data_IF_253238472031
#
_entry.id   IF_253238472031
#
_cell.length_a   1.000
_cell.length_b   1.000
_cell.length_c   1.000
_cell.angle_alpha   90.00
_cell.angle_beta   90.00
_cell.angle_gamma   90.00
#
_symmetry.space_group_name_H-M   'P 1'
#
loop_
_entity.id
_entity.type
_entity.pdbx_description
1 polymer ?
#
# COMPACT_ATOMS: atom_id res chain seq x y z
N UNK A 1 9.48 -12.99 20.57
CA UNK A 1 9.23 -12.34 19.52
C UNK A 1 8.19 -11.16 18.81
N UNK A 2 8.38 -10.63 18.50
CA UNK A 2 7.09 -9.57 17.84
C UNK A 2 7.57 -8.79 16.42
N UNK A 3 6.08 -8.58 16.06
CA UNK A 3 6.57 -8.33 14.58
C UNK A 3 6.10 -6.96 14.10
N UNK A 4 7.03 -5.98 13.68
CA UNK A 4 6.77 -4.82 13.40
C UNK A 4 6.91 -4.64 11.49
N UNK A 5 6.03 -3.43 11.07
CA UNK A 5 6.56 -3.21 9.39
C UNK A 5 7.07 -1.50 9.63
N UNK A 6 7.75 -1.44 9.32
CA UNK A 6 7.94 0.26 8.95
C UNK A 6 7.82 0.54 7.66
N UNK A 7 7.74 2.05 7.33
CA UNK A 7 7.50 2.47 5.62
C UNK A 7 7.82 1.83 4.74
N UNK A 8 9.78 1.93 4.82
CA UNK A 8 10.14 0.94 3.97
C UNK A 8 10.06 -0.58 3.50
N UNK A 9 9.36 -0.51 4.26
CA UNK A 9 8.55 -2.63 4.69
C UNK A 9 6.92 -2.60 3.69
N UNK A 10 6.29 -1.58 3.80
CA UNK A 10 5.41 -1.77 2.89
C UNK A 10 5.85 -2.05 1.64
N UNK A 11 6.53 -1.14 1.27
CA UNK A 11 6.95 -0.72 -0.26
C UNK A 11 7.60 -2.27 -1.23
N UNK A 12 7.96 -3.03 -0.27
CA UNK A 12 8.91 -4.05 -0.33
C UNK A 12 8.32 -5.78 0.18
N UNK A 13 7.25 -5.53 0.14
CA UNK A 13 6.27 -6.62 1.07
C UNK A 13 7.40 -7.45 2.16
N UNK A 14 7.76 -6.71 3.01
CA UNK A 14 8.57 -7.02 4.42
C UNK A 14 7.72 -6.41 5.55
N UNK A 15 8.19 -7.33 6.46
CA UNK A 15 7.92 -7.08 7.60
C UNK A 15 9.10 -7.12 8.56
N UNK A 16 9.47 -6.65 9.78
CA UNK A 16 10.33 -7.00 10.60
C UNK A 16 9.98 -8.06 11.64
N UNK A 17 11.09 -9.04 12.18
CA UNK A 17 11.27 -9.42 12.99
C UNK A 17 12.10 -9.29 14.05
N UNK A 18 11.47 -8.63 15.73
CA UNK A 18 12.28 -8.86 16.89
C UNK A 18 12.56 -9.83 17.26
N UNK A 19 14.01 -9.70 17.27
CA UNK A 19 14.54 -11.20 18.18
C UNK A 19 15.92 -10.33 19.31
N UNK A 20 15.93 -10.65 19.74
CA UNK A 20 16.91 -10.30 21.06
C UNK A 20 18.04 -11.92 21.71
N UNK A 21 19.25 -11.23 21.95
CA UNK A 21 19.75 -12.61 22.34
C UNK A 21 20.87 -12.08 23.76
N UNK A 22 20.19 -12.76 24.65
CA UNK A 22 19.94 -12.06 26.28
C UNK A 22 21.02 -12.67 26.98
N UNK A 23 21.93 -13.91 25.93
CA UNK A 23 23.24 -14.43 26.72
C UNK A 23 24.82 -13.95 25.82
N UNK A 24 25.33 -14.20 26.69
CA UNK A 24 26.69 -14.17 26.23
C UNK A 24 27.11 -14.97 25.04
N UNK A 25 26.87 -16.10 24.43
CA UNK A 25 26.77 -16.99 23.78
C UNK A 25 26.15 -16.56 22.64
N UNK A 26 26.93 -16.39 21.51
CA UNK A 26 26.53 -15.62 19.43
C UNK A 26 25.08 -16.46 19.56
N UNK A 27 24.71 -15.98 18.27
CA UNK A 27 23.52 -16.54 17.71
C UNK A 27 23.10 -16.11 16.61
N UNK A 28 23.61 -17.15 15.73
CA UNK A 28 23.51 -16.72 13.95
C UNK A 28 22.16 -17.38 13.29
N UNK A 29 21.81 -16.51 12.95
CA UNK A 29 19.87 -16.78 11.85
C UNK A 29 20.70 -16.94 10.48
N UNK A 30 20.77 -18.44 10.05
CA UNK A 30 20.79 -18.62 8.78
C UNK A 30 20.24 -17.55 7.52
N UNK A 31 18.67 -18.51 7.74
CA UNK A 31 17.14 -17.96 7.22
C UNK A 31 16.24 -17.88 7.84
N UNK A 32 15.22 -17.26 7.72
CA UNK A 32 13.96 -17.00 8.42
C UNK A 32 12.53 -16.92 7.16
N UNK A 33 11.46 -17.30 7.90
CA UNK A 33 10.39 -17.23 7.25
C UNK A 33 9.34 -17.65 7.85
N UNK A 34 8.28 -16.34 7.00
CA UNK A 34 6.55 -16.56 7.75
C UNK A 34 6.29 -17.09 7.01
N UNK A 35 5.58 -18.29 8.51
CA UNK A 35 4.40 -19.05 8.02
C UNK A 35 3.05 -18.74 8.51
N UNK A 36 2.04 -18.70 7.31
CA UNK A 36 0.62 -18.53 8.06
C UNK A 36 -0.59 -18.76 6.84
N UNK A 37 -1.37 -18.92 6.82
CA UNK A 37 -2.99 -19.36 6.36
C UNK A 37 -3.15 -17.48 5.22
N UNK A 38 -2.74 -16.81 5.85
CA UNK A 38 -3.20 -15.62 5.76
C UNK A 38 -2.85 -14.85 4.25
N UNK A 39 -1.90 -15.51 4.66
CA UNK A 39 -0.72 -15.30 2.97
C UNK A 39 -0.15 -16.35 2.19
N UNK A 40 0.15 -15.66 0.96
CA UNK A 40 0.80 -16.53 -0.16
C UNK A 40 2.29 -17.14 0.72
N UNK A 41 2.69 -18.21 0.67
CA UNK A 41 3.95 -18.97 1.43
C UNK A 41 5.08 -18.72 0.62
N UNK A 42 6.08 -17.97 0.90
CA UNK A 42 7.33 -17.42 0.59
C UNK A 42 8.36 -18.82 0.65
N UNK A 43 9.46 -18.36 -0.08
CA UNK A 43 10.59 -19.29 0.48
C UNK A 43 11.37 -18.88 1.48
N UNK A 44 12.10 -19.11 2.27
CA UNK A 44 13.18 -18.67 3.36
C UNK A 44 13.79 -17.43 2.99
N UNK A 45 13.57 -16.69 3.37
CA UNK A 45 15.08 -15.59 3.77
C UNK A 45 15.87 -15.53 3.58
N UNK A 46 16.98 -15.56 3.79
CA UNK A 46 18.40 -15.89 4.00
C UNK A 46 18.92 -14.81 4.61
N UNK A 47 19.23 -14.32 5.86
CA UNK A 47 19.56 -13.29 6.65
C UNK A 47 20.83 -12.86 6.70
N UNK A 48 21.63 -14.59 7.09
CA UNK A 48 22.96 -14.59 7.51
C UNK A 48 23.76 -13.91 8.45
N UNK A 49 22.93 -13.99 9.55
CA UNK A 49 23.21 -12.88 10.77
C UNK A 49 23.63 -13.18 12.19
N UNK A 50 24.77 -12.83 13.03
CA UNK A 50 25.19 -13.28 13.62
C UNK A 50 24.91 -12.00 14.77
N UNK A 51 24.28 -12.82 15.87
CA UNK A 51 24.07 -12.10 17.09
C UNK A 51 24.60 -12.43 18.62
N UNK A 52 25.62 -11.50 18.63
CA UNK A 52 26.28 -11.32 20.13
C UNK A 52 24.69 -11.19 21.19
N UNK A 53 25.33 -11.08 22.40
CA UNK A 53 24.42 -10.20 23.20
C UNK A 53 23.43 -8.84 22.88
N UNK A 54 22.19 -8.88 22.70
CA UNK A 54 21.68 -7.41 22.18
C UNK A 54 20.21 -7.66 22.70
N UNK A 55 19.74 -6.54 23.14
CA UNK A 55 17.79 -6.21 23.83
C UNK A 55 17.66 -5.92 22.73
N UNK A 56 17.74 -6.08 21.27
CA UNK A 56 16.97 -6.19 20.02
C UNK A 56 17.60 -6.20 18.50
N UNK A 57 17.85 -7.16 17.61
CA UNK A 57 17.53 -7.04 16.49
C UNK A 57 16.52 -7.06 15.73
N UNK A 58 16.19 -6.13 14.60
CA UNK A 58 15.09 -6.78 13.54
C UNK A 58 15.59 -7.26 12.44
N UNK A 59 15.61 -8.51 12.19
CA UNK A 59 15.50 -9.32 10.72
C UNK A 59 14.38 -8.88 9.98
N UNK A 60 14.44 -8.37 8.63
CA UNK A 60 13.74 -8.45 7.68
C UNK A 60 13.41 -9.81 7.24
N UNK A 61 11.86 -10.01 7.09
CA UNK A 61 11.19 -11.35 6.46
C UNK A 61 9.85 -10.69 5.60
N UNK A 62 10.29 -11.48 4.27
CA UNK A 62 9.52 -10.98 3.59
C UNK A 62 8.24 -11.60 3.43
N UNK A 63 6.83 -11.22 3.09
CA UNK A 63 5.58 -12.04 3.20
C UNK A 63 5.05 -11.89 1.61
N UNK A 64 4.29 -12.81 1.37
CA UNK A 64 3.26 -12.93 0.18
C UNK A 64 2.12 -12.32 -0.14
N UNK A 65 1.13 -12.60 -0.79
CA UNK A 65 0.62 -11.58 -1.53
C UNK A 65 -0.79 -12.11 -0.42
N UNK A 66 -1.92 -11.35 0.24
CA UNK A 66 -2.82 -11.86 0.92
C UNK A 66 -3.91 -12.82 0.46
N UNK A 67 -4.22 -13.66 1.31
CA UNK A 67 -5.42 -14.73 0.58
C UNK A 67 -6.63 -13.81 0.99
N UNK A 68 -6.97 -13.39 -0.12
CA UNK A 68 -8.41 -12.54 -0.13
C UNK A 68 -9.52 -13.30 -0.67
N UNK A 69 -10.45 -12.80 0.09
CA UNK A 69 -12.40 -13.57 -0.41
C UNK A 69 -12.71 -11.84 -0.80
N UNK A 70 -13.44 -12.28 -2.23
CA UNK A 70 -14.25 -10.83 -2.86
C UNK A 70 -15.21 -10.27 -1.84
N UNK A 71 -15.45 -10.94 -1.38
CA UNK A 71 -17.20 -10.54 -0.08
C UNK A 71 -16.72 -9.87 0.72
N UNK A 72 -15.72 -10.24 1.40
CA UNK A 72 -15.47 -9.95 2.69
C UNK A 72 -14.07 -10.29 3.33
N UNK A 73 -13.83 -9.61 4.01
CA UNK A 73 -11.93 -9.88 4.43
C UNK A 73 -11.91 -10.85 5.10
N UNK A 74 -10.95 -11.62 5.06
CA UNK A 74 -10.78 -12.71 5.98
C UNK A 74 -10.06 -12.41 7.54
N UNK A 75 -10.53 -12.91 8.79
CA UNK A 75 -9.78 -12.64 9.39
C UNK A 75 -8.22 -13.54 9.65
N UNK A 76 -7.21 -12.92 9.69
CA UNK A 76 -6.08 -12.82 10.17
C UNK A 76 -5.93 -14.18 10.62
N UNK A 77 -4.76 -15.60 10.31
CA UNK A 77 -5.11 -16.42 10.76
C UNK A 77 -3.77 -17.16 11.17
N UNK A 78 -3.58 -17.66 12.47
CA UNK A 78 -1.79 -17.77 13.68
C UNK A 78 -0.91 -17.81 12.04
N UNK A 79 0.40 -17.39 13.35
CA UNK A 79 1.34 -16.89 11.99
C UNK A 79 2.58 -18.05 13.09
N UNK A 80 3.56 -18.42 12.33
CA UNK A 80 5.04 -18.94 13.09
C UNK A 80 5.90 -18.10 12.09
N UNK A 81 7.29 -18.30 13.09
CA UNK A 81 8.08 -17.92 12.26
C UNK A 81 9.27 -18.79 12.55
N UNK A 82 9.16 -19.56 11.57
CA UNK A 82 10.52 -20.37 11.00
C UNK A 82 12.00 -19.75 11.00
N UNK A 83 13.08 -20.18 11.85
CA UNK A 83 14.16 -19.93 11.44
C UNK A 83 15.49 -21.14 11.75
N UNK A 84 16.34 -21.14 10.91
CA UNK A 84 17.82 -21.69 10.84
C UNK A 84 18.47 -21.33 11.90
N UNK A 85 18.72 -21.39 12.99
CA UNK A 85 19.73 -20.96 13.48
C UNK A 85 21.20 -21.55 14.24
N UNK A 86 21.99 -21.75 14.95
CA UNK A 86 23.30 -22.06 15.28
C UNK A 86 24.09 -20.84 16.50
N UNK A 87 24.22 -21.94 17.82
CA UNK A 87 24.05 -21.31 18.76
C UNK A 87 25.47 -21.98 19.18
N UNK A 88 26.31 -20.67 19.00
CA UNK A 88 27.87 -20.97 19.46
C UNK A 88 28.53 -21.98 18.16
N UNK A 89 28.70 -22.63 18.38
CA UNK A 89 29.72 -23.92 17.90
C UNK A 89 28.30 -24.94 17.18
N UNK A 90 27.40 -24.95 18.18
CA UNK A 90 26.48 -25.89 17.56
C UNK A 90 25.80 -25.95 16.10
N UNK A 91 25.57 -27.21 15.88
CA UNK A 91 25.23 -27.97 14.46
C UNK A 91 23.63 -27.03 14.74
N UNK A 92 23.15 -26.23 13.04
CA UNK A 92 22.31 -25.68 12.78
C UNK A 92 21.08 -26.56 12.95
N UNK A 93 19.85 -25.55 14.05
CA UNK A 93 18.70 -26.62 14.11
C UNK A 93 17.61 -25.28 13.80
N UNK A 94 16.56 -25.80 13.11
CA UNK A 94 15.46 -25.43 12.96
C UNK A 94 14.58 -25.11 14.13
N UNK A 95 13.65 -23.89 14.17
CA UNK A 95 13.59 -23.48 15.65
C UNK A 95 12.18 -22.28 14.81
N UNK A 96 11.12 -23.05 15.68
CA UNK A 96 10.18 -22.16 15.28
C UNK A 96 9.27 -21.35 16.84
N UNK A 97 9.15 -20.14 16.06
CA UNK A 97 8.46 -19.19 17.42
C UNK A 97 6.92 -18.42 16.38
N UNK A 98 6.60 -18.72 18.09
CA UNK A 98 5.13 -18.91 17.69
C UNK A 98 5.09 -16.99 17.91
N UNK A 99 3.53 -16.86 16.42
CA UNK A 99 3.29 -15.23 16.92
C UNK A 99 2.06 -15.19 17.96
N UNK A 100 2.11 -13.69 18.81
CA UNK A 100 0.98 -13.96 19.37
C UNK A 100 -0.48 -13.77 18.40
N UNK A 101 -1.52 -14.22 18.68
CA UNK A 101 -2.70 -14.23 17.86
C UNK A 101 -3.87 -13.82 18.65
N UNK A 102 -4.87 -12.53 17.80
CA UNK A 102 -4.40 -12.29 16.80
C UNK A 102 -3.02 -11.09 17.19
N UNK A 103 -2.26 -10.98 15.97
CA UNK A 103 -1.28 -10.05 15.34
C UNK A 103 -1.65 -9.01 14.84
N UNK A 104 -1.73 -7.91 15.60
CA UNK A 104 -2.08 -6.78 15.07
C UNK A 104 -1.37 -6.19 13.63
N UNK A 105 -0.19 -6.42 13.47
CA UNK A 105 0.62 -6.41 11.93
C UNK A 105 0.13 -7.10 10.71
N UNK A 106 0.03 -8.26 10.90
CA UNK A 106 -0.25 -8.97 10.51
C UNK A 106 -2.11 -8.34 10.08
N UNK A 107 -2.93 -8.49 10.89
CA UNK A 107 -4.20 -7.92 10.88
C UNK A 107 -4.23 -6.66 9.96
N UNK A 108 -3.86 -5.76 10.55
CA UNK A 108 -3.19 -4.56 9.06
C UNK A 108 -3.01 -5.06 7.68
N UNK A 109 -2.52 -5.73 7.52
CA UNK A 109 -1.68 -6.12 6.37
C UNK A 109 -2.86 -6.54 5.42
N UNK A 110 -3.46 -7.65 6.65
CA UNK A 110 -4.51 -8.29 5.77
C UNK A 110 -5.70 -6.95 5.25
N UNK A 111 -6.30 -6.91 6.40
CA UNK A 111 -7.06 -5.79 5.71
C UNK A 111 -6.32 -4.48 4.80
N UNK A 112 -5.30 -4.33 4.45
CA UNK A 112 -5.28 -3.20 3.49
C UNK A 112 -4.77 -3.91 1.89
N UNK A 113 -4.39 -5.21 2.34
CA UNK A 113 -4.57 -5.95 0.60
C UNK A 113 -5.76 -6.49 0.80
N UNK A 114 -6.44 -6.99 1.19
CA UNK A 114 -8.02 -7.39 1.32
C UNK A 114 -8.78 -6.12 0.29
N UNK A 115 -8.77 -5.49 1.35
CA UNK A 115 -9.65 -4.21 1.22
C UNK A 115 -9.70 -3.14 -0.42
N UNK A 116 -8.13 -3.54 -0.58
CA UNK A 116 -7.91 -2.92 -1.88
C UNK A 116 -8.42 -3.72 -2.89
N UNK A 117 -7.84 -5.42 -2.60
CA UNK A 117 -8.64 -6.20 -3.55
C UNK A 117 -10.05 -5.95 -3.35
N UNK A 118 -11.31 -5.97 -2.64
CA UNK A 118 -12.33 -6.21 -3.06
C UNK A 118 -12.72 -4.45 -3.89
N UNK A 119 -12.40 -3.47 -3.42
CA UNK A 119 -12.20 -2.53 -4.07
C UNK A 119 -12.02 -2.29 -5.29
N UNK A 120 -10.73 -2.99 -6.08
CA UNK A 120 -10.28 -3.34 -7.44
C UNK A 120 -11.62 -4.29 -7.85
N UNK A 121 -12.42 -5.21 -7.14
CA UNK A 121 -13.13 -5.84 -7.50
C UNK A 121 -14.10 -5.60 -8.54
N UNK A 122 -14.66 -4.77 -7.62
CA UNK A 122 -15.50 -3.65 -7.57
C UNK A 122 -15.94 -2.79 -8.75
N UNK A 123 -14.59 -1.86 -8.45
CA UNK A 123 -14.55 -1.10 -9.54
C UNK A 123 -13.13 -0.17 -10.06
N UNK A 124 -12.98 0.46 -11.45
CA UNK A 124 -11.85 0.57 -11.99
C UNK A 124 -11.72 2.33 -11.46
N UNK A 125 -10.75 2.93 -11.25
CA UNK A 125 -10.79 4.24 -11.11
C UNK A 125 -9.31 4.92 -12.06
N UNK A 126 -9.70 5.76 -13.31
CA UNK A 126 -8.71 6.01 -13.72
C UNK A 126 -9.01 7.23 -14.13
N UNK A 127 -7.84 8.01 -14.34
CA UNK A 127 -7.98 9.34 -15.46
C UNK A 127 -8.26 9.34 -16.41
N UNK A 128 -9.41 10.10 -16.93
CA UNK A 128 -9.52 10.83 -18.54
C UNK A 128 -8.62 11.04 -19.15
N UNK A 129 -8.37 11.57 -20.67
CA UNK A 129 -7.45 11.69 -21.44
C UNK A 129 -7.64 13.17 -21.72
N UNK A 130 -8.67 13.84 -21.36
CA UNK A 130 -8.83 14.99 -22.01
C UNK A 130 -8.64 16.12 -20.25
N UNK A 131 -7.63 16.96 -20.58
CA UNK A 131 -7.01 17.90 -19.37
C UNK A 131 -7.09 19.03 -19.88
N UNK A 132 -7.48 20.43 -19.35
CA UNK A 132 -7.46 21.50 -19.60
C UNK A 132 -6.56 22.48 -18.70
N UNK A 133 -5.85 23.44 -19.12
CA UNK A 133 -5.17 24.15 -18.04
C UNK A 133 -5.90 25.83 -18.07
N UNK A 134 -6.47 25.94 -16.77
CA UNK A 134 -6.78 27.08 -16.60
C UNK A 134 -6.33 27.89 -15.56
N UNK A 135 -5.78 29.23 -15.93
CA UNK A 135 -4.90 29.57 -14.76
C UNK A 135 -3.78 29.39 -13.96
N UNK A 136 -4.07 28.98 -12.67
CA UNK A 136 -3.38 27.91 -11.93
C UNK A 136 -3.40 26.89 -11.79
N UNK A 137 -4.32 25.80 -12.38
CA UNK A 137 -5.43 25.04 -11.75
C UNK A 137 -5.50 23.93 -13.03
N UNK A 138 -5.16 22.67 -13.00
CA UNK A 138 -5.65 21.89 -14.65
C UNK A 138 -6.97 20.50 -13.77
N UNK A 139 -7.68 21.03 -15.14
CA UNK A 139 -8.92 20.41 -15.07
C UNK A 139 -9.06 19.54 -15.84
N UNK A 140 -9.72 17.94 -15.12
CA UNK A 140 -9.80 17.33 -16.19
C UNK A 140 -11.14 16.71 -14.98
N UNK A 141 -10.81 15.22 -15.30
CA UNK A 141 -11.71 13.98 -14.71
C UNK A 141 -11.09 12.93 -14.13
N UNK A 142 -11.70 12.12 -13.00
CA UNK A 142 -11.37 10.79 -12.76
C UNK A 142 -12.65 10.15 -13.32
N UNK A 143 -12.60 8.97 -13.97
CA UNK A 143 -13.82 7.96 -14.56
C UNK A 143 -13.90 7.03 -13.57
N UNK A 144 -14.63 6.26 -12.81
CA UNK A 144 -15.07 5.46 -12.38
C UNK A 144 -16.36 4.11 -12.93
N UNK A 145 -15.25 3.16 -12.87
CA UNK A 145 -16.32 2.11 -13.76
C UNK A 145 -16.34 0.49 -12.93
N UNK A 146 -17.83 0.47 -13.17
CA UNK A 146 -17.99 -0.97 -12.32
C UNK A 146 -16.70 -1.83 -13.07
N UNK A 147 -16.86 -2.75 -12.16
CA UNK A 147 -16.21 -4.05 -12.90
C UNK A 147 -17.06 -5.16 -12.66
N UNK A 148 -17.13 -5.87 -11.54
CA UNK A 148 -17.99 -6.70 -11.17
C UNK A 148 -19.55 -6.49 -10.12
N UNK A 149 -20.42 -7.20 -9.87
CA UNK A 149 -21.22 -6.98 -8.86
C UNK A 149 -22.30 -5.95 -9.32
N UNK A 150 -23.36 -5.42 -8.38
CA UNK A 150 -24.41 -4.85 -8.48
C UNK A 150 -24.80 -4.03 -7.26
N UNK A 151 -23.89 -3.99 -6.14
CA UNK A 151 -23.76 -3.50 -4.90
C UNK A 151 -23.13 -1.70 -5.61
N UNK A 152 -24.10 -0.68 -4.67
CA UNK A 152 -23.55 0.28 -4.64
C UNK A 152 -21.58 0.37 -4.30
N UNK A 153 -21.25 1.66 -4.98
CA UNK A 153 -19.58 1.56 -4.63
C UNK A 153 -19.18 3.06 -4.58
N UNK A 154 -18.95 3.60 -3.08
CA UNK A 154 -18.75 5.19 -3.21
C UNK A 154 -17.10 5.66 -3.09
N UNK A 155 -17.06 6.15 -4.04
CA UNK A 155 -15.48 7.31 -3.94
C UNK A 155 -15.66 8.21 -2.95
N UNK A 156 -15.29 7.59 -1.70
CA UNK A 156 -15.20 8.70 -0.02
C UNK A 156 -14.64 9.38 -0.24
N UNK A 157 -13.48 9.45 -0.55
CA UNK A 157 -11.85 10.72 -0.60
C UNK A 157 -11.06 10.38 -1.92
N UNK A 158 -10.33 11.09 -2.65
CA UNK A 158 -9.11 11.73 -3.27
C UNK A 158 -8.36 12.29 -2.87
N UNK A 159 -7.34 11.57 -2.55
CA UNK A 159 -5.84 11.98 -1.92
C UNK A 159 -4.56 12.59 -2.73
N UNK A 160 -4.26 13.25 -3.34
CA UNK A 160 -3.29 14.24 -3.28
C UNK A 160 -1.41 13.35 -2.93
N UNK A 161 -0.82 13.72 -3.73
CA UNK A 161 0.46 13.16 -3.59
C UNK A 161 1.59 14.11 -2.85
N UNK A 162 2.96 13.93 -2.55
CA UNK A 162 4.07 14.96 -2.81
C UNK A 162 3.94 15.86 -3.62
N UNK A 163 3.48 15.67 -5.40
CA UNK A 163 3.64 16.89 -5.90
C UNK A 163 2.47 17.39 -5.99
N UNK A 164 1.12 16.72 -6.25
CA UNK A 164 0.10 17.20 -6.86
C UNK A 164 -1.24 16.88 -5.88
N UNK A 165 -1.75 18.14 -5.52
CA UNK A 165 -3.07 18.19 -4.93
C UNK A 165 -4.01 17.59 -5.63
N UNK A 166 -5.48 17.28 -5.67
CA UNK A 166 -6.40 16.77 -6.23
C UNK A 166 -7.68 16.62 -5.56
N UNK A 167 -8.39 17.69 -6.10
CA UNK A 167 -9.73 17.63 -5.46
C UNK A 167 -11.23 17.75 -6.26
N UNK A 168 -12.31 16.88 -5.37
CA UNK A 168 -13.20 17.08 -6.71
C UNK A 168 -13.90 18.87 -7.17
N UNK A 169 -14.17 19.07 -7.89
CA UNK A 169 -14.96 20.09 -8.00
C UNK A 169 -16.28 20.67 -7.66
N UNK A 170 -16.67 19.13 -6.68
CA UNK A 170 -17.93 19.76 -6.47
C UNK A 170 -17.67 20.30 -5.01
N UNK A 171 -16.48 20.08 -4.50
CA UNK A 171 -15.46 20.31 -3.05
C UNK A 171 -16.73 19.31 -1.91
N UNK A 172 -17.18 18.54 -2.57
CA UNK A 172 -17.55 17.24 -1.62
C UNK A 172 -16.31 17.03 -1.46
N UNK A 173 -16.07 15.54 -0.13
CA UNK A 173 -15.49 14.41 0.53
C UNK A 173 -15.64 13.50 0.97
N UNK A 174 -17.13 13.44 1.25
CA UNK A 174 -17.70 12.16 1.43
C UNK A 174 -19.40 11.75 1.72
N UNK A 175 -19.41 10.98 0.75
CA UNK A 175 -18.92 10.60 -0.64
C UNK A 175 -18.52 11.88 -1.74
N UNK A 176 -17.23 11.37 -1.99
CA UNK A 176 -17.23 12.42 -3.36
C UNK A 176 -18.35 12.27 -4.31
N UNK A 177 -19.07 11.03 -4.35
CA UNK A 177 -19.83 10.48 -5.77
C UNK A 177 -19.75 8.78 -5.08
N UNK A 178 -21.12 8.36 -5.23
CA UNK A 178 -21.37 7.21 -5.63
C UNK A 178 -21.96 6.55 -6.70
N UNK A 179 -21.55 5.15 -7.20
CA UNK A 179 -21.81 4.84 -8.31
C UNK A 179 -23.09 3.73 -7.95
N UNK A 180 -23.94 4.01 -8.37
CA UNK A 180 -25.25 3.16 -7.74
C UNK A 180 -25.72 1.56 -8.28
N UNK A 181 -26.44 0.92 -7.75
CA UNK A 181 -26.63 -0.37 -8.64
C UNK A 181 -27.47 -0.25 -10.10
N UNK A 182 -26.57 -0.78 -11.12
CA UNK A 182 -27.29 -0.86 -12.14
C UNK A 182 -26.72 0.19 -13.01
N UNK A 183 -25.73 1.73 -12.84
CA UNK A 183 -24.96 1.94 -13.20
C UNK A 183 -23.29 1.93 -13.25
N UNK A 184 -22.91 1.70 -14.60
CA UNK A 184 -22.03 1.21 -15.04
C UNK A 184 -21.08 2.16 -15.21
N UNK A 185 -21.10 2.98 -15.03
CA UNK A 185 -19.57 4.38 -15.28
C UNK A 185 -20.18 5.17 -14.90
N UNK A 186 -19.61 6.50 -13.96
CA UNK A 186 -19.59 8.10 -13.78
C UNK A 186 -18.33 8.66 -13.76
N UNK A 187 -18.61 9.89 -13.73
CA UNK A 187 -17.29 10.66 -14.16
C UNK A 187 -17.31 11.64 -12.59
N UNK A 188 -16.15 12.09 -12.13
CA UNK A 188 -15.56 12.72 -10.99
C UNK A 188 -14.66 14.20 -11.98
N UNK A 189 -15.48 15.29 -12.08
CA UNK A 189 -14.91 16.47 -12.27
C UNK A 189 -13.66 16.69 -11.27
N UNK A 190 -12.39 17.14 -10.82
CA UNK A 190 -11.53 16.96 -10.33
C UNK A 190 -10.71 18.50 -10.78
N UNK A 191 -10.26 19.18 -10.18
CA UNK A 191 -8.79 20.44 -10.37
C UNK A 191 -7.81 19.59 -9.61
N UNK A 192 -6.62 19.95 -10.56
CA UNK A 192 -5.10 19.76 -9.79
C UNK A 192 -4.21 20.60 -10.15
N UNK A 193 -3.73 20.64 -8.57
CA UNK A 193 -2.50 21.71 -8.45
C UNK A 193 -1.24 21.54 -7.62
N UNK A 194 0.00 22.01 -8.24
CA UNK A 194 0.87 21.76 -7.52
C UNK A 194 0.84 21.73 -5.96
N UNK A 195 1.26 20.77 -5.47
CA UNK A 195 1.59 20.61 -4.10
C UNK A 195 2.70 20.94 -3.79
N UNK A 196 3.79 21.35 -4.38
CA UNK A 196 4.84 21.98 -4.20
C UNK A 196 5.45 22.90 -4.98
N UNK A 197 6.31 23.77 -5.59
CA UNK A 197 6.82 24.23 -6.30
C UNK A 197 8.38 24.68 -5.87
N UNK A 198 8.85 23.26 -5.35
CA UNK A 198 10.67 23.61 -5.28
C UNK A 198 11.19 22.56 -5.97
N UNK A 199 12.51 22.99 -6.73
CA UNK A 199 12.75 22.33 -7.76
C UNK A 199 13.60 20.80 -7.29
N UNK A 200 13.53 20.80 -6.12
CA UNK A 200 14.21 19.12 -5.59
C UNK A 200 12.59 18.62 -5.44
N UNK A 201 11.79 18.62 -5.71
CA UNK A 201 10.51 18.03 -5.29
C UNK A 201 10.11 17.41 -6.47
N UNK A 202 10.40 17.93 -8.01
CA UNK A 202 10.60 17.41 -9.44
C UNK A 202 11.33 16.31 -9.95
N UNK A 203 12.56 17.11 -9.39
CA UNK A 203 13.95 15.86 -9.47
C UNK A 203 13.60 14.58 -9.10
N UNK A 204 12.84 14.66 -8.21
CA UNK A 204 12.58 13.15 -7.25
C UNK A 204 11.40 12.44 -7.55
N UNK A 205 10.33 12.41 -8.66
CA UNK A 205 9.27 11.98 -9.07
C UNK A 205 9.02 10.51 -8.83
N UNK A 206 9.62 9.71 -8.08
CA UNK A 206 8.98 8.39 -8.30
C UNK A 206 7.42 7.97 -7.86
N UNK A 207 7.14 8.36 -7.10
CA UNK A 207 6.06 8.38 -6.70
C UNK A 207 5.34 9.94 -7.19
N UNK A 208 5.48 10.64 -7.79
CA UNK A 208 4.36 11.89 -7.53
C UNK A 208 2.72 11.69 -8.65
N UNK A 209 3.20 10.66 -8.85
CA UNK A 209 1.42 9.55 -10.11
C UNK A 209 0.74 8.79 -9.44
N UNK A 210 1.37 8.73 -8.29
CA UNK A 210 0.66 7.33 -7.35
C UNK A 210 -0.48 8.12 -6.42
N UNK A 211 -2.06 8.50 -6.85
CA UNK A 211 -2.55 9.11 -6.31
C UNK A 211 -4.11 7.57 -5.11
N UNK A 212 -3.50 8.07 -4.20
CA UNK A 212 -4.88 7.06 -2.97
C UNK A 212 -6.34 7.64 -3.39
N UNK A 213 -6.84 6.64 -3.93
CA UNK A 213 -8.30 7.31 -4.06
C UNK A 213 -8.82 5.55 -2.81
N UNK A 214 -10.09 6.61 -1.66
CA UNK A 214 -10.56 5.86 -0.77
C UNK A 214 -12.63 5.09 -1.45
N UNK A 215 -12.69 4.13 -0.96
CA UNK A 215 -14.18 3.95 -1.35
C UNK A 215 -14.49 3.01 -0.95
N UNK A 216 -16.03 2.86 -0.51
CA UNK A 216 -16.55 1.50 0.25
C UNK A 216 -17.51 0.79 -0.81
N UNK A 217 -17.60 -0.61 -0.76
CA UNK A 217 -18.42 -1.31 -1.46
C UNK A 217 -19.63 -1.61 -0.47
N UNK A 218 -20.80 -1.68 -0.81
CA UNK A 218 -22.35 -1.63 -0.18
C UNK A 218 -22.10 -1.03 1.09
N UNK A 219 -22.67 -1.42 2.35
CA UNK A 219 -22.19 -0.84 3.24
C UNK A 219 -20.76 -1.16 4.27
N UNK A 220 -20.17 -1.67 3.69
CA UNK A 220 -18.50 -2.07 4.05
C UNK A 220 -18.06 -1.00 4.90
N UNK A 221 -16.81 -1.30 5.22
CA UNK A 221 -15.71 -0.67 5.38
C UNK A 221 -14.98 0.21 4.50
N UNK A 222 -14.66 1.69 4.33
CA UNK A 222 -13.43 2.25 3.35
C UNK A 222 -12.33 1.70 3.22
N UNK A 223 -11.74 1.50 2.06
CA UNK A 223 -10.98 1.04 1.56
C UNK A 223 -9.90 1.87 0.70
N UNK A 224 -8.41 2.07 0.19
CA UNK A 224 -8.18 2.36 -0.57
C UNK A 224 -7.43 1.65 -2.15
N UNK A 225 -7.19 2.59 -2.48
CA UNK A 225 -6.67 1.64 -3.97
C UNK A 225 -5.50 3.35 -4.54
N UNK A 226 -4.67 2.75 -5.49
CA UNK A 226 -4.05 3.85 -6.10
C UNK A 226 -4.81 4.07 -7.61
N UNK A 227 -4.77 5.35 -7.62
CA UNK A 227 -5.42 5.61 -9.19
C UNK A 227 -3.89 6.13 -9.90
N UNK A 228 -3.41 5.58 -11.26
CA UNK A 228 -2.25 6.16 -11.46
C UNK A 228 -2.36 7.28 -13.25
N UNK A 229 -2.31 7.77 -13.35
CA UNK A 229 -2.78 8.46 -14.84
C UNK A 229 -1.45 7.89 -15.74
N UNK A 230 -2.72 7.77 -17.15
CA UNK A 230 -1.42 7.43 -18.30
C UNK A 230 -0.54 8.17 -17.93
N UNK A 231 0.86 7.21 -18.99
CA UNK A 231 2.00 8.41 -19.43
C UNK A 231 1.51 10.11 -20.22
N UNK A 232 0.69 9.96 -21.14
CA UNK A 232 0.44 11.21 -21.56
C UNK A 232 -0.42 11.77 -20.22
N UNK A 233 -0.89 11.83 -19.46
CA UNK A 233 -1.31 12.18 -18.66
C UNK A 233 -0.45 12.84 -17.73
N UNK A 234 0.55 12.08 -17.37
CA UNK A 234 1.81 12.30 -16.57
C UNK A 234 2.61 13.50 -17.24
N UNK A 235 2.20 13.41 -18.76
CA UNK A 235 3.80 14.74 -19.53
C UNK A 235 2.56 15.88 -19.08
N UNK A 236 1.34 15.59 -19.54
CA UNK A 236 0.78 16.82 -19.04
C UNK A 236 0.60 17.53 -17.52
N UNK A 237 0.73 16.84 -16.59
CA UNK A 237 0.68 17.29 -15.66
C UNK A 237 2.08 17.60 -15.12
N UNK A 238 3.04 17.18 -15.65
CA UNK A 238 4.28 17.60 -15.73
C UNK A 238 4.69 19.10 -16.22
N UNK A 239 4.25 18.99 -17.38
CA UNK A 239 4.37 20.51 -18.53
C UNK A 239 3.68 21.74 -17.41
N UNK A 240 2.22 21.01 -17.20
CA UNK A 240 1.23 22.11 -16.32
C UNK A 240 2.10 22.75 -15.00
N UNK A 241 2.70 21.78 -14.38
CA UNK A 241 3.18 22.56 -13.15
C UNK A 241 4.80 23.20 -13.15
N UNK A 242 5.59 22.51 -14.00
CA UNK A 242 6.68 23.49 -14.58
C UNK A 242 6.32 24.52 -15.42
N UNK A 243 5.02 24.98 -15.46
CA UNK A 243 5.01 26.11 -16.21
C UNK A 243 4.47 27.00 -14.80
N UNK A 244 3.17 26.49 -14.15
CA UNK A 244 2.76 27.29 -13.04
C UNK A 244 3.56 27.34 -11.75
N UNK A 245 4.94 26.56 -11.77
CA UNK A 245 5.92 26.76 -11.03
C UNK A 245 7.22 27.68 -11.49
N UNK A 246 6.72 27.99 -12.59
CA UNK A 246 8.21 29.30 -13.30
C UNK A 246 9.88 27.97 -13.46
N UNK A 247 9.46 26.33 -13.31
CA UNK A 247 10.93 25.52 -13.41
C UNK A 247 10.80 25.24 -14.53
N UNK A 248 11.62 26.37 -15.66
CA UNK A 248 12.14 25.41 -16.84
C UNK A 248 13.22 24.91 -16.74
N UNK A 249 12.85 23.87 -17.36
CA UNK A 249 14.21 23.40 -17.85
C UNK A 249 15.38 23.64 -18.66
#
# INVERSE_FOLDING_TARGET
MSLNQWRSGEAAHAIEVSVRNDTTTPVRFQDVQLVTASFVKLPPERVDTTLGRTPRTDLRIPYGQARCDPARIPAVQPATVIAHIQVGNEPLRKVTFTIPHPDRTLSGLVNAECGAFILRESADVTFGDSWTHEGKVLNGVLLVTRKNGNEAVSIDDLGGTTHFNILPVSGKRHPVVVLEPGVRSLEIPVVVTPARCDPHAFGEAKKAYLFPVWGTVAAGETYWLIATPSKQTQATMLSYAEDTCGISS
#
